data_IF_259798559988
#
_entry.id   IF_259798559988
#
_cell.length_a   1.000
_cell.length_b   1.000
_cell.length_c   1.000
_cell.angle_alpha   90.00
_cell.angle_beta   90.00
_cell.angle_gamma   90.00
#
_symmetry.space_group_name_H-M   'P 1'
#
loop_
_entity.id
_entity.type
_entity.pdbx_description
1 polymer ?
#
# COMPACT_ATOMS: atom_id res chain seq x y z
N UNK A 1 8.96 -13.08 -9.49
CA UNK A 1 8.36 -11.73 -9.87
C UNK A 1 9.30 -9.82 -9.74
N UNK A 2 9.57 -9.59 -10.29
CA UNK A 2 10.17 -8.08 -9.97
C UNK A 2 8.92 -7.59 -8.66
N UNK A 3 9.57 -7.17 -7.52
CA UNK A 3 8.64 -6.42 -6.55
C UNK A 3 8.10 -5.15 -7.29
N UNK A 4 6.94 -4.65 -6.97
CA UNK A 4 6.19 -3.45 -7.10
C UNK A 4 6.58 -2.48 -6.74
N UNK A 5 6.83 -1.15 -7.32
CA UNK A 5 7.88 -0.09 -6.33
C UNK A 5 6.63 1.25 -5.76
N UNK A 6 6.85 1.43 -4.82
CA UNK A 6 5.79 2.08 -4.33
C UNK A 6 6.66 3.48 -3.80
N UNK A 7 6.00 5.01 -3.73
CA UNK A 7 6.66 6.24 -4.01
C UNK A 7 5.83 6.81 -2.64
N UNK A 8 5.83 7.05 -1.17
CA UNK A 8 4.92 7.90 -0.23
C UNK A 8 5.55 9.44 -0.28
N UNK A 9 4.64 10.43 -0.69
CA UNK A 9 4.87 11.62 -0.88
C UNK A 9 4.14 12.64 0.09
N UNK A 10 4.76 13.43 0.40
CA UNK A 10 4.56 14.56 1.76
C UNK A 10 5.23 15.87 1.25
N UNK A 11 4.97 16.81 2.08
CA UNK A 11 5.97 18.10 2.22
C UNK A 11 6.66 17.50 2.66
N UNK A 12 7.37 17.20 3.61
CA UNK A 12 8.55 17.44 4.17
C UNK A 12 9.47 16.22 4.68
N UNK A 13 8.69 14.94 4.30
CA UNK A 13 9.94 13.55 4.57
C UNK A 13 9.91 13.77 5.58
N UNK A 14 9.09 14.36 6.54
CA UNK A 14 9.46 13.91 8.22
C UNK A 14 9.04 13.24 8.51
N UNK A 15 7.74 12.94 8.28
CA UNK A 15 6.90 12.42 9.42
C UNK A 15 5.81 11.23 8.86
N UNK A 16 4.83 11.65 8.51
CA UNK A 16 3.79 10.83 7.66
C UNK A 16 4.18 10.02 6.55
N UNK A 17 5.11 10.39 5.73
CA UNK A 17 5.51 9.54 4.85
C UNK A 17 6.72 8.41 5.39
N UNK A 18 7.28 8.86 5.78
CA UNK A 18 8.56 7.67 6.73
C UNK A 18 7.84 6.71 7.48
N UNK A 19 6.59 7.14 8.62
CA UNK A 19 5.74 5.96 8.98
C UNK A 19 4.86 5.37 8.25
N UNK A 20 4.62 5.70 7.16
CA UNK A 20 4.05 5.15 5.83
C UNK A 20 5.42 4.25 5.01
N UNK A 21 6.56 4.52 4.77
CA UNK A 21 7.58 3.80 4.30
C UNK A 21 7.80 2.80 5.38
N UNK A 22 8.50 2.87 6.50
CA UNK A 22 8.54 2.17 7.55
C UNK A 22 7.19 0.79 7.67
N UNK A 23 6.14 1.25 7.77
CA UNK A 23 4.67 0.19 7.79
C UNK A 23 4.73 -0.49 6.75
N UNK A 24 5.20 -0.22 5.34
CA UNK A 24 4.71 -1.31 4.19
C UNK A 24 5.99 -2.00 4.02
N UNK A 25 7.24 -1.52 4.37
CA UNK A 25 8.33 -2.68 4.19
C UNK A 25 8.05 -3.45 4.88
N UNK A 26 8.13 -3.52 6.68
CA UNK A 26 7.98 -4.10 7.50
C UNK A 26 6.24 -5.44 6.92
N UNK A 27 5.58 -4.62 6.84
CA UNK A 27 4.10 -5.84 6.51
C UNK A 27 4.09 -6.46 4.67
N UNK A 28 4.90 -5.90 3.92
CA UNK A 28 4.80 -6.48 2.47
C UNK A 28 6.33 -6.53 2.05
N UNK A 29 7.24 -5.47 2.59
CA UNK A 29 8.52 -5.67 1.65
C UNK A 29 9.58 -6.85 0.97
N UNK A 30 8.58 -7.92 1.19
CA UNK A 30 9.01 -9.12 0.01
C UNK A 30 8.41 -9.03 -1.60
N UNK A 31 7.28 -8.16 -1.55
CA UNK A 31 6.54 -7.85 -2.77
C UNK A 31 6.75 -6.32 -3.12
N UNK A 32 6.77 -5.49 -2.07
CA UNK A 32 7.01 -4.16 -2.92
C UNK A 32 8.09 -3.44 -2.45
N UNK A 33 9.15 -2.96 -3.33
CA UNK A 33 9.96 -1.94 -3.04
C UNK A 33 9.49 -0.09 -2.42
N UNK A 34 10.05 -0.04 -1.76
CA UNK A 34 9.37 1.02 -0.93
C UNK A 34 10.11 2.12 -0.67
N UNK A 35 9.73 3.31 -1.13
CA UNK A 35 10.47 4.93 -0.96
C UNK A 35 9.43 6.04 -0.55
N UNK A 36 10.01 6.66 0.00
CA UNK A 36 9.17 7.97 0.23
C UNK A 36 10.38 9.01 -0.09
N UNK A 37 9.43 10.17 0.03
CA UNK A 37 9.98 11.71 -0.22
C UNK A 37 9.39 12.81 0.00
N UNK A 38 9.93 13.90 0.00
CA UNK A 38 9.44 15.24 0.36
C UNK A 38 9.83 16.36 -1.15
N UNK A 39 8.30 16.84 -1.35
CA UNK A 39 8.64 18.25 -1.76
C UNK A 39 9.93 19.51 -1.34
N UNK A 40 9.37 19.63 -0.47
CA UNK A 40 11.03 20.31 0.96
C UNK A 40 11.14 19.22 1.57
N UNK A 41 12.03 18.33 1.70
CA UNK A 41 12.73 17.75 2.89
C UNK A 41 13.41 18.26 3.81
N UNK A 42 12.71 18.06 4.89
CA UNK A 42 13.82 18.37 6.19
C UNK A 42 14.67 17.26 6.79
N UNK A 43 14.30 16.98 7.79
CA UNK A 43 14.67 16.06 8.93
C UNK A 43 13.64 15.38 8.76
N UNK A 44 14.03 13.54 9.54
CA UNK A 44 13.16 12.65 9.97
C UNK A 44 12.79 13.39 11.84
N UNK A 45 11.41 13.19 11.44
CA UNK A 45 10.82 14.05 12.84
C UNK A 45 11.20 12.66 13.88
N UNK A 46 12.11 12.95 14.99
CA UNK A 46 12.69 12.22 15.96
C UNK A 46 10.87 11.64 16.88
N UNK A 47 9.71 12.48 16.90
CA UNK A 47 8.73 11.67 17.68
C UNK A 47 7.94 10.48 16.50
N UNK A 48 8.24 10.76 15.63
CA UNK A 48 7.83 9.51 14.26
C UNK A 48 8.30 8.37 14.82
N UNK A 49 10.11 8.92 14.66
CA UNK A 49 10.50 7.55 15.17
C UNK A 49 10.68 6.84 16.13
N UNK A 50 10.20 7.77 17.56
CA UNK A 50 9.95 7.38 18.67
C UNK A 50 8.35 6.44 18.85
N UNK A 51 7.36 6.86 18.16
CA UNK A 51 6.46 6.51 17.93
C UNK A 51 5.92 5.06 17.14
N UNK A 52 6.91 4.66 15.75
CA UNK A 52 6.98 3.43 15.46
C UNK A 52 8.00 2.35 16.28
N UNK A 53 8.84 3.04 16.39
CA UNK A 53 9.74 2.23 17.59
C UNK A 53 8.86 1.35 18.94
N UNK A 54 7.63 2.17 19.36
CA UNK A 54 6.49 1.45 20.24
C UNK A 54 5.78 0.31 19.61
N UNK A 55 5.53 0.21 18.29
CA UNK A 55 5.16 -0.74 17.65
C UNK A 55 6.01 -1.60 16.69
N UNK A 56 7.58 -1.48 17.10
CA UNK A 56 8.49 -2.45 16.75
C UNK A 56 8.73 -2.61 15.48
N UNK A 57 8.62 -1.29 15.19
CA UNK A 57 8.89 -0.95 13.62
C UNK A 57 10.06 0.43 13.81
N UNK A 58 11.76 -0.10 13.09
CA UNK A 58 12.58 1.05 13.43
C UNK A 58 12.53 1.49 12.15
N UNK A 59 12.74 2.70 12.27
CA UNK A 59 12.94 4.33 11.18
C UNK A 59 13.78 4.90 11.05
N UNK A 60 14.84 4.69 12.23
CA UNK A 60 15.95 5.76 12.46
C UNK A 60 16.63 5.34 11.41
N UNK A 61 17.01 4.53 10.61
CA UNK A 61 18.11 4.59 9.88
C UNK A 61 17.27 5.28 8.50
N UNK A 62 16.14 5.76 8.40
CA UNK A 62 15.62 6.16 7.25
C UNK A 62 16.35 7.97 6.91
N UNK A 63 16.06 8.48 5.66
CA UNK A 63 16.64 9.82 5.09
C UNK A 63 14.95 10.84 4.52
N UNK A 64 15.05 11.85 4.74
CA UNK A 64 14.31 12.62 4.24
C UNK A 64 15.02 12.73 2.81
N UNK A 65 14.19 12.49 1.79
CA UNK A 65 14.62 12.58 0.35
C UNK A 65 13.87 13.55 -0.54
N UNK A 66 14.46 14.20 -1.60
CA UNK A 66 13.79 15.03 -2.08
C UNK A 66 12.83 14.53 -3.47
N UNK A 67 11.86 14.94 -3.66
CA UNK A 67 10.94 13.90 -5.03
C UNK A 67 11.99 14.16 -5.84
N UNK A 68 12.67 15.20 -6.13
CA UNK A 68 13.38 15.37 -7.57
C UNK A 68 14.67 14.16 -7.79
N UNK A 69 14.88 13.27 -6.79
CA UNK A 69 16.05 12.03 -7.05
C UNK A 69 15.19 10.53 -8.10
N UNK A 70 13.49 11.11 -7.58
CA UNK A 70 12.57 10.47 -8.29
C UNK A 70 11.73 10.59 -9.35
N UNK A 71 12.16 11.40 -9.94
CA UNK A 71 11.13 12.04 -10.69
C UNK A 71 11.39 11.30 -12.40
N UNK A 72 12.85 10.88 -12.16
CA UNK A 72 13.16 9.95 -13.31
C UNK A 72 12.87 8.49 -13.01
N UNK A 73 12.32 8.20 -12.22
CA UNK A 73 11.85 6.53 -11.72
C UNK A 73 10.70 6.28 -12.30
N UNK A 74 10.65 5.22 -12.62
CA UNK A 74 9.16 4.22 -12.47
C UNK A 74 9.02 4.02 -11.19
N UNK A 75 7.45 4.25 -11.03
CA UNK A 75 6.80 3.64 -9.97
C UNK A 75 5.28 2.77 -10.47
N UNK A 76 4.65 2.05 -9.96
CA UNK A 76 3.46 1.20 -9.67
C UNK A 76 2.37 1.85 -9.12
N UNK A 77 2.62 2.55 -7.93
CA UNK A 77 2.11 3.46 -6.96
C UNK A 77 2.87 4.62 -6.97
N UNK A 78 2.24 5.66 -6.87
CA UNK A 78 2.75 7.19 -6.22
C UNK A 78 1.79 7.24 -4.89
N UNK A 79 1.51 7.54 -3.87
CA UNK A 79 0.73 7.75 -2.64
C UNK A 79 0.97 8.73 -2.16
N UNK A 80 0.34 10.18 -2.33
CA UNK A 80 0.50 11.64 -1.72
C UNK A 80 -0.25 11.34 -0.27
N UNK A 81 0.33 11.39 0.47
CA UNK A 81 -0.07 11.35 2.28
C UNK A 81 -0.39 12.72 3.20
N UNK A 82 -0.18 14.30 2.71
CA UNK A 82 -0.62 15.13 2.87
C UNK A 82 -1.76 15.58 1.24
N UNK A 83 -2.26 16.67 1.60
CA UNK A 83 -2.75 17.55 0.72
C UNK A 83 -2.27 18.51 0.03
N UNK A 84 -1.37 19.35 0.62
CA UNK A 84 -0.38 19.72 -0.08
C UNK A 84 0.62 19.11 -1.37
N UNK A 85 0.98 18.06 -1.00
CA UNK A 85 1.78 16.85 -1.85
C UNK A 85 1.15 16.45 -2.86
N UNK A 86 -0.18 16.54 -2.86
CA UNK A 86 -1.02 16.36 -3.70
C UNK A 86 -1.59 17.37 -5.08
N UNK A 87 -1.08 18.98 -4.23
CA UNK A 87 -1.63 19.53 -5.35
C UNK A 87 -0.58 19.84 -6.43
N UNK A 88 1.09 19.92 -5.41
CA UNK A 88 2.12 20.04 -5.80
C UNK A 88 3.40 18.91 -6.36
N UNK A 89 2.48 17.75 -6.62
CA UNK A 89 2.65 16.51 -6.63
C UNK A 89 3.80 16.56 -8.24
N UNK A 90 5.03 16.66 -8.29
CA UNK A 90 5.27 16.39 -10.17
C UNK A 90 4.89 15.01 -10.83
N UNK A 91 5.26 15.27 -12.31
CA UNK A 91 4.79 14.33 -13.08
C UNK A 91 6.33 13.90 -13.06
N UNK A 92 5.86 11.88 -12.56
CA UNK A 92 6.44 11.22 -13.25
C UNK A 92 6.33 10.52 -14.35
N UNK A 93 7.28 9.81 -14.78
CA UNK A 93 7.22 8.70 -16.16
C UNK A 93 6.42 7.82 -16.21
N UNK A 94 6.04 6.86 -16.74
CA UNK A 94 5.08 6.13 -16.95
C UNK A 94 3.97 6.24 -16.08
N UNK A 95 2.94 5.30 -16.74
CA UNK A 95 1.27 5.06 -15.99
C UNK A 95 1.76 4.82 -14.71
N UNK A 96 1.28 5.03 -13.81
CA UNK A 96 1.04 5.13 -12.20
C UNK A 96 -0.25 5.25 -11.76
N UNK A 97 -0.48 4.36 -10.84
CA UNK A 97 -1.54 4.72 -9.58
C UNK A 97 -1.73 5.72 -8.68
N UNK A 98 -2.38 6.38 -8.78
CA UNK A 98 -2.41 7.61 -7.82
C UNK A 98 -3.27 7.26 -6.54
N UNK A 99 -3.01 7.41 -5.44
CA UNK A 99 -3.80 7.02 -4.36
C UNK A 99 -3.20 8.78 -3.66
N UNK A 100 -4.44 9.27 -2.86
CA UNK A 100 -4.18 10.46 -2.15
C UNK A 100 -5.00 9.61 -0.85
N UNK A 101 -3.88 9.64 0.14
CA UNK A 101 -4.63 10.10 1.96
C UNK A 101 -4.58 11.37 2.40
N UNK A 102 -5.71 12.03 2.92
CA UNK A 102 -5.48 13.00 3.37
C UNK A 102 -5.26 12.74 5.25
N UNK A 103 -4.37 12.97 5.44
CA UNK A 103 -3.65 13.31 6.73
C UNK A 103 -3.27 14.26 7.12
N UNK A 104 -4.01 14.52 8.41
CA UNK A 104 -3.05 16.11 9.29
C UNK A 104 -1.64 15.66 9.63
N UNK A 105 -1.33 17.04 9.26
CA UNK A 105 0.10 16.81 10.21
C UNK A 105 0.13 17.43 11.73
N UNK A 106 0.78 16.61 11.37
CA UNK A 106 1.10 16.22 13.53
C UNK A 106 2.16 17.10 13.90
N UNK A 107 3.02 17.91 12.77
CA UNK A 107 4.29 18.43 13.08
C UNK A 107 4.03 20.14 13.74
N UNK A 108 2.87 20.14 13.53
CA UNK A 108 2.48 21.86 13.59
C UNK A 108 1.48 21.97 15.11
N UNK A 109 1.38 20.91 15.90
CA UNK A 109 0.63 21.00 17.11
C UNK A 109 1.83 21.26 18.44
N UNK A 110 1.22 22.45 18.99
CA UNK A 110 1.98 23.10 19.41
C UNK A 110 1.79 22.52 21.22
N UNK A 111 2.74 22.53 21.86
CA UNK A 111 2.49 21.62 24.05
C UNK A 111 3.19 20.83 23.72
N UNK A 112 3.47 20.19 24.84
CA UNK A 112 3.65 19.51 26.08
C UNK A 112 4.63 17.92 24.94
N UNK A 113 5.93 17.23 25.01
CA UNK A 113 5.86 16.49 24.06
C UNK A 113 4.63 15.06 24.39
N UNK A 114 3.99 14.51 25.70
CA UNK A 114 3.08 13.81 25.25
C UNK A 114 1.60 14.23 24.86
N UNK A 115 1.55 15.46 24.81
CA UNK A 115 0.57 15.71 23.50
C UNK A 115 1.02 15.62 22.61
N UNK A 116 2.06 16.18 21.85
CA UNK A 116 2.66 15.83 20.70
C UNK A 116 2.60 14.37 20.38
N UNK A 117 2.82 13.55 20.97
CA UNK A 117 2.98 11.94 20.98
C UNK A 117 1.71 11.22 20.95
N UNK A 118 0.67 11.62 21.76
CA UNK A 118 -0.65 11.50 21.37
C UNK A 118 -1.40 11.36 20.12
N UNK A 119 -0.54 12.88 19.67
CA UNK A 119 -1.50 13.28 17.82
C UNK A 119 -0.41 11.99 17.04
N UNK A 120 0.79 12.08 17.37
CA UNK A 120 1.97 11.25 16.34
C UNK A 120 1.42 9.26 16.63
N UNK A 121 0.59 8.94 17.44
CA UNK A 121 0.11 7.97 17.84
C UNK A 121 -1.46 7.56 16.75
N UNK A 122 -1.94 8.98 16.77
CA UNK A 122 -3.12 8.67 16.35
C UNK A 122 -2.97 9.01 14.58
N UNK A 123 -1.69 9.67 14.29
CA UNK A 123 -1.51 9.62 12.69
C UNK A 123 -1.11 8.12 12.36
N UNK A 124 -0.13 7.52 12.62
CA UNK A 124 0.49 6.33 13.11
C UNK A 124 -0.24 5.44 12.55
N UNK A 125 -1.68 5.20 13.65
CA UNK A 125 -2.86 4.42 14.09
C UNK A 125 -3.06 4.35 12.16
N UNK A 126 -4.05 5.85 12.19
CA UNK A 126 -4.33 6.24 10.46
C UNK A 126 -3.61 5.49 9.12
N UNK A 127 -2.09 5.58 9.97
CA UNK A 127 -1.80 5.20 8.40
C UNK A 127 -1.89 3.36 8.58
N UNK A 128 -1.06 3.02 9.46
CA UNK A 128 -1.11 1.56 9.80
C UNK A 128 -2.67 0.79 8.76
N UNK A 129 -3.96 1.79 9.07
CA UNK A 129 -5.33 1.08 8.70
C UNK A 129 -5.02 1.17 7.21
N UNK A 130 -4.56 2.64 6.75
CA UNK A 130 -4.47 3.25 5.08
C UNK A 130 -3.78 1.89 4.20
N UNK A 131 -2.61 1.48 5.21
CA UNK A 131 -1.56 0.29 4.92
C UNK A 131 -1.99 -0.67 4.27
N UNK A 132 -3.45 -1.32 5.28
CA UNK A 132 -3.72 -2.48 5.67
C UNK A 132 -5.06 -2.51 4.56
N UNK A 133 -5.58 -1.10 4.45
CA UNK A 133 -6.28 -1.12 3.09
C UNK A 133 -6.30 -1.18 1.88
N UNK A 134 -4.63 -0.67 1.54
CA UNK A 134 -3.99 -0.83 0.33
C UNK A 134 -3.61 -2.12 -0.19
N UNK A 135 -2.94 -2.46 1.10
CA UNK A 135 -2.70 -4.43 0.83
C UNK A 135 -3.69 -5.11 0.51
N UNK A 136 -4.89 -5.08 1.00
CA UNK A 136 -6.01 -5.29 0.59
C UNK A 136 -6.57 -5.27 -1.27
N UNK A 137 -6.82 -3.76 -1.07
CA UNK A 137 -7.53 -3.66 -2.34
C UNK A 137 -5.93 -3.96 -3.86
N UNK A 138 -4.70 -3.98 -3.51
CA UNK A 138 -3.59 -4.86 -3.88
C UNK A 138 -3.74 -6.29 -4.34
N UNK A 139 -4.07 -6.85 -2.83
CA UNK A 139 -4.65 -8.50 -3.08
C UNK A 139 -5.65 -8.44 -3.77
N UNK A 140 -7.14 -7.67 -4.33
CA UNK A 140 -8.43 -7.96 -4.29
C UNK A 140 -8.52 -8.59 -5.97
N UNK A 141 -7.33 -8.16 -6.76
CA UNK A 141 -7.51 -8.81 -8.08
C UNK A 141 -6.88 -10.53 -8.30
N UNK A 142 -7.33 -11.29 -8.53
CA UNK A 142 -6.85 -12.55 -9.40
C UNK A 142 -6.81 -12.82 -10.86
N UNK A 143 -5.98 -13.43 -11.22
CA UNK A 143 -5.32 -13.47 -12.90
C UNK A 143 -6.72 -15.09 -12.77
N UNK A 144 -7.83 -15.42 -13.02
CA UNK A 144 -8.21 -16.51 -13.09
C UNK A 144 -7.94 -16.59 -14.71
N UNK A 145 -7.83 -17.99 -14.94
CA UNK A 145 -7.71 -19.07 -16.00
C UNK A 145 -8.73 -19.98 -16.22
N UNK A 146 -9.45 -19.70 -17.45
CA UNK A 146 -10.58 -20.34 -17.53
C UNK A 146 -9.84 -21.69 -17.65
N UNK A 147 -10.88 -23.04 -17.50
CA UNK A 147 -10.25 -24.36 -17.62
C UNK A 147 -9.90 -24.93 -18.71
N UNK A 148 -11.52 -24.12 -20.06
CA UNK A 148 -11.72 -24.63 -20.90
C UNK A 148 -11.54 -23.95 -22.01
N UNK A 149 -11.06 -22.92 -22.37
CA UNK A 149 -10.53 -21.96 -23.22
C UNK A 149 -9.19 -21.38 -22.94
N UNK A 150 -8.92 -21.60 -21.92
CA UNK A 150 -7.77 -20.69 -21.54
C UNK A 150 -7.10 -19.50 -21.27
N UNK A 151 -8.71 -18.72 -22.07
CA UNK A 151 -8.63 -17.30 -21.32
C UNK A 151 -8.11 -17.01 -19.93
N UNK A 152 -7.27 -15.68 -19.53
CA UNK A 152 -7.13 -15.02 -18.51
C UNK A 152 -7.47 -14.17 -18.59
N UNK A 153 -8.40 -13.93 -17.25
CA UNK A 153 -9.10 -12.23 -17.09
C UNK A 153 -8.74 -11.92 -15.88
N UNK A 154 -8.51 -10.40 -15.21
CA UNK A 154 -8.40 -10.33 -14.07
C UNK A 154 -10.36 -10.79 -13.30
N UNK A 155 -10.26 -10.35 -12.34
CA UNK A 155 -11.60 -11.20 -11.39
C UNK A 155 -11.63 -10.52 -9.73
N UNK A 156 -12.16 -9.91 -9.47
CA UNK A 156 -12.23 -9.09 -7.71
C UNK A 156 -12.09 -10.45 -7.09
N UNK A 157 -11.34 -10.70 -6.04
CA UNK A 157 -11.32 -11.38 -4.88
C UNK A 157 -12.53 -10.94 -4.01
N UNK A 158 -13.58 -11.97 -4.08
CA UNK A 158 -14.25 -11.26 -2.77
C UNK A 158 -13.80 -11.27 -1.35
N UNK A 159 -14.36 -10.39 -0.68
CA UNK A 159 -13.10 -10.31 1.05
C UNK A 159 -14.05 -11.30 1.43
N UNK A 160 -15.35 -11.93 1.61
CA UNK A 160 -15.74 -12.87 2.67
C UNK A 160 -16.80 -13.19 1.86
N UNK A 161 -16.27 -13.85 0.74
CA UNK A 161 -17.28 -14.81 0.18
C UNK A 161 -16.39 -15.98 -0.61
N UNK A 162 -16.48 -17.21 -0.36
CA UNK A 162 -16.28 -18.51 -1.55
C UNK A 162 -16.71 -18.01 -2.97
N UNK A 163 -15.70 -17.92 -4.29
CA UNK A 163 -16.74 -17.60 -5.42
C UNK A 163 -16.96 -18.93 -5.79
N UNK A 164 -18.35 -19.69 -6.18
CA UNK A 164 -18.69 -21.13 -5.88
C UNK A 164 -18.66 -21.40 -8.02
N UNK A 165 -18.91 -20.22 -8.56
CA UNK A 165 -18.83 -20.37 -9.70
C UNK A 165 -18.50 -19.06 -10.58
N UNK A 166 -18.08 -18.89 -11.41
CA UNK A 166 -17.58 -17.65 -12.23
C UNK A 166 -18.01 -17.77 -13.96
N UNK A 167 -18.47 -17.01 -14.56
CA UNK A 167 -18.59 -17.13 -16.20
C UNK A 167 -17.64 -16.72 -16.78
N UNK A 168 -16.78 -17.36 -17.41
CA UNK A 168 -16.22 -16.62 -18.52
C UNK A 168 -16.53 -15.74 -19.23
N UNK A 169 -15.32 -14.76 -19.30
CA UNK A 169 -16.37 -13.25 -20.02
C UNK A 169 -16.04 -14.03 -21.90
N UNK A 170 -14.64 -14.54 -22.22
CA UNK A 170 -14.19 -15.61 -23.24
C UNK A 170 -15.33 -16.09 -23.84
N UNK A 171 -15.70 -17.80 -23.21
CA UNK A 171 -16.51 -18.99 -23.54
C UNK A 171 -17.33 -18.82 -22.94
N UNK A 172 -17.91 -17.87 -22.26
CA UNK A 172 -19.24 -18.08 -21.46
C UNK A 172 -19.87 -19.08 -20.82
N UNK A 173 -18.94 -19.83 -20.68
CA UNK A 173 -19.00 -21.41 -19.83
C UNK A 173 -18.47 -21.08 -18.39
N UNK A 174 -19.58 -21.53 -17.59
CA UNK A 174 -19.59 -21.62 -15.77
C UNK A 174 -18.22 -22.69 -15.66
N UNK A 175 -17.34 -21.80 -14.96
CA UNK A 175 -16.49 -22.15 -14.41
C UNK A 175 -16.54 -22.44 -12.65
N UNK A 176 -16.89 -23.58 -12.26
CA UNK A 176 -16.86 -24.23 -10.86
C UNK A 176 -15.68 -24.98 -10.32
N UNK A 177 -15.14 -24.64 -9.09
CA UNK A 177 -13.92 -25.21 -7.95
C UNK A 177 -13.61 -26.82 -8.64
N UNK A 178 -12.31 -27.01 -8.96
CA UNK A 178 -11.80 -28.50 -9.45
C UNK A 178 -11.91 -28.79 -7.67
N UNK A 179 -11.52 -30.35 -7.99
CA UNK A 179 -12.04 -31.24 -6.54
C UNK A 179 -10.74 -30.90 -5.86
N UNK A 180 -10.94 -30.59 -4.45
CA UNK A 180 -10.07 -30.27 -3.78
C UNK A 180 -9.63 -29.18 -3.23
N UNK A 181 -10.22 -27.85 -4.23
CA UNK A 181 -10.26 -26.71 -3.78
C UNK A 181 -11.27 -25.99 -3.25
N UNK A 182 -11.37 -25.28 -2.45
CA UNK A 182 -12.64 -24.14 -1.58
C UNK A 182 -13.19 -23.75 -2.50
N UNK A 183 -12.90 -22.75 -3.45
CA UNK A 183 -13.49 -21.66 -4.65
C UNK A 183 -12.76 -21.69 -5.63
N UNK A 184 -13.68 -21.10 -6.41
CA UNK A 184 -12.76 -20.67 -8.21
C UNK A 184 -11.44 -20.06 -8.52
N UNK A 185 -11.50 -19.34 -7.39
CA UNK A 185 -10.07 -18.43 -7.70
C UNK A 185 -9.02 -19.31 -6.95
N UNK A 186 -9.16 -20.27 -5.84
CA UNK A 186 -8.48 -21.16 -5.73
C UNK A 186 -7.56 -22.88 -6.31
N UNK A 187 -8.70 -22.66 -7.16
CA UNK A 187 -8.63 -23.61 -8.09
C UNK A 187 -8.30 -22.90 -9.66
N UNK A 188 -8.06 -21.93 -9.99
CA UNK A 188 -7.75 -21.47 -11.24
C UNK A 188 -7.33 -20.07 -11.59
N UNK A 189 -6.93 -19.66 -10.46
CA UNK A 189 -6.12 -18.34 -10.53
C UNK A 189 -4.57 -18.52 -9.79
N UNK A 190 -3.87 -16.99 -10.02
CA UNK A 190 -2.60 -16.90 -9.80
C UNK A 190 -2.55 -16.53 -8.60
N UNK A 191 -3.59 -16.35 -7.20
CA UNK A 191 -3.82 -16.24 -5.71
C UNK A 191 -4.61 -17.09 -5.10
N UNK A 192 -4.38 -17.67 -3.82
CA UNK A 192 -5.16 -18.24 -2.58
C UNK A 192 -5.57 -16.88 -1.85
N UNK A 193 -7.11 -17.53 -2.03
CA UNK A 193 -7.69 -16.28 -0.71
C UNK A 193 -6.98 -16.83 0.78
N UNK A 194 -6.99 -15.91 1.13
CA UNK A 194 -6.20 -15.75 2.48
C UNK A 194 -7.47 -16.65 3.43
N UNK A 195 -7.34 -18.05 3.24
CA UNK A 195 -8.55 -17.93 4.22
C UNK A 195 -7.91 -18.19 5.81
N UNK A 196 -8.87 -17.40 6.02
CA UNK A 196 -8.98 -17.11 7.81
C UNK A 196 -8.73 -18.59 8.15
N UNK A 197 -7.53 -19.16 8.80
CA UNK A 197 -7.25 -20.08 9.88
C UNK A 197 -8.05 -19.52 10.87
N UNK A 198 -9.33 -20.04 11.59
CA UNK A 198 -10.12 -20.27 12.19
C UNK A 198 -9.50 -20.04 13.82
#
# INVERSE_FOLDING_TARGET
MSKKRVLFLCTGNSARSQMAEGFLRHLAGDKFEVYSAGIKPTEVNPLAIKVMDEVGIDISGQKAKSVMEFISQKFDYVITVCDNAKQTCPVFPAKHKKIHWSLEDPAGIEGEEETKLKVFREIRNKIKENIINFLNLAKDKAKLKCPFCSFVQEVDIPKNMCLSFYICKSCQKRITPSLGSCCVICAYSDKTCLGFTV
#
